data_IF_275975439479
#
_entry.id   IF_275975439479
#
_cell.length_a   1.000
_cell.length_b   1.000
_cell.length_c   1.000
_cell.angle_alpha   90.00
_cell.angle_beta   90.00
_cell.angle_gamma   90.00
#
_symmetry.space_group_name_H-M   'P 1'
#
loop_
_entity.id
_entity.type
_entity.pdbx_description
1 polymer ?
#
# COMPACT_ATOMS: atom_id res chain seq x y z
N UNK A 1 4.98 -10.73 1.36
CA UNK A 1 5.47 -12.08 2.38
C UNK A 1 6.34 -12.90 2.19
N UNK A 2 6.71 -13.11 0.87
CA UNK A 2 7.60 -14.14 0.75
C UNK A 2 9.09 -13.38 1.42
N UNK A 3 9.42 -12.57 0.82
CA UNK A 3 10.77 -11.86 0.97
C UNK A 3 11.26 -11.52 2.81
N UNK A 4 9.96 -11.49 3.40
CA UNK A 4 10.23 -10.97 4.87
C UNK A 4 9.55 -12.04 5.78
N UNK A 5 8.39 -12.43 5.46
CA UNK A 5 7.96 -13.05 6.47
C UNK A 5 7.76 -15.23 5.93
N UNK A 6 8.61 -15.33 4.85
CA UNK A 6 9.09 -16.75 4.31
C UNK A 6 7.36 -17.86 4.35
N UNK A 7 6.51 -17.01 3.60
CA UNK A 7 5.39 -17.50 3.13
C UNK A 7 5.35 -17.30 1.93
N UNK A 8 5.50 -18.80 1.06
CA UNK A 8 5.57 -19.03 -0.15
C UNK A 8 4.54 -19.35 -0.77
N UNK A 9 3.71 -18.93 -1.92
CA UNK A 9 2.50 -19.11 -2.73
C UNK A 9 2.88 -20.70 -3.15
N UNK A 10 1.90 -21.25 -3.84
CA UNK A 10 1.86 -22.26 -4.97
C UNK A 10 1.01 -22.16 -5.41
N UNK A 11 1.13 -22.46 -6.87
CA UNK A 11 0.31 -22.63 -8.29
C UNK A 11 -0.06 -23.77 -8.51
N UNK A 12 -0.84 -23.65 -9.51
CA UNK A 12 -1.51 -24.79 -10.18
C UNK A 12 -0.31 -24.90 -11.45
N UNK A 13 -1.05 -25.93 -12.22
CA UNK A 13 -0.42 -26.05 -13.37
C UNK A 13 -0.45 -24.98 -14.79
N UNK A 14 -1.39 -24.34 -14.55
CA UNK A 14 -1.80 -23.07 -15.43
C UNK A 14 -1.40 -22.11 -14.94
N UNK A 15 0.04 -22.14 -13.79
CA UNK A 15 0.51 -21.07 -13.12
C UNK A 15 -0.43 -20.00 -12.85
N UNK A 16 -1.63 -20.18 -11.88
CA UNK A 16 -2.39 -19.63 -10.92
C UNK A 16 -2.01 -20.00 -9.71
N UNK A 17 -2.49 -19.01 -8.94
CA UNK A 17 -2.09 -19.04 -7.46
C UNK A 17 -2.89 -19.97 -7.02
N UNK A 18 -3.00 -20.96 -5.93
CA UNK A 18 -3.78 -21.87 -5.44
C UNK A 18 -4.24 -20.77 -3.82
N UNK A 19 -4.93 -21.64 -2.94
CA UNK A 19 -5.28 -21.71 -1.98
C UNK A 19 -4.14 -22.08 -0.93
N UNK A 20 -3.42 -22.66 -1.37
CA UNK A 20 -2.28 -23.65 -0.64
C UNK A 20 -1.13 -22.55 -0.49
N UNK A 21 -0.09 -22.42 0.60
CA UNK A 21 0.99 -21.68 0.92
C UNK A 21 2.15 -22.61 1.54
N UNK A 22 3.30 -22.65 1.66
CA UNK A 22 4.76 -23.09 2.33
C UNK A 22 5.24 -22.45 2.99
N UNK A 23 5.11 -22.79 3.75
CA UNK A 23 5.96 -22.20 5.46
C UNK A 23 7.16 -22.78 5.88
N UNK A 24 8.41 -22.41 6.19
CA UNK A 24 9.31 -23.00 6.50
C UNK A 24 9.43 -22.73 8.14
N UNK A 25 9.51 -23.82 9.05
CA UNK A 25 9.62 -23.65 10.37
C UNK A 25 10.32 -24.23 10.65
N UNK A 26 11.07 -23.96 12.30
CA UNK A 26 12.44 -24.09 12.84
C UNK A 26 11.56 -25.24 13.84
N UNK A 27 10.96 -25.55 13.86
CA UNK A 27 10.15 -26.50 14.96
C UNK A 27 9.67 -27.74 14.30
N UNK A 28 9.21 -29.11 14.79
CA UNK A 28 8.62 -29.73 14.82
C UNK A 28 7.00 -29.63 15.16
N UNK A 29 6.25 -29.69 14.44
CA UNK A 29 4.70 -29.43 14.39
C UNK A 29 3.83 -30.76 14.81
N UNK A 30 4.19 -31.16 16.19
CA UNK A 30 3.61 -32.45 16.54
C UNK A 30 2.00 -32.02 16.75
N UNK A 31 1.68 -31.27 17.16
CA UNK A 31 0.06 -30.91 17.44
C UNK A 31 -0.31 -30.12 15.85
N UNK A 32 -0.68 -29.69 15.22
CA UNK A 32 -0.45 -28.98 14.19
C UNK A 32 -0.64 -27.56 14.27
N UNK A 33 -0.60 -26.82 15.76
CA UNK A 33 -0.29 -25.74 16.56
C UNK A 33 0.63 -24.50 15.20
N UNK A 34 1.43 -25.03 14.55
CA UNK A 34 2.30 -24.19 13.88
C UNK A 34 1.70 -23.91 12.71
N UNK A 35 1.73 -24.91 12.08
CA UNK A 35 0.39 -24.38 10.68
C UNK A 35 -1.17 -23.72 11.18
N UNK A 36 -2.13 -24.15 12.11
CA UNK A 36 -2.80 -23.09 12.24
C UNK A 36 -2.42 -22.18 12.77
N UNK A 37 -1.34 -21.71 13.78
CA UNK A 37 -1.05 -19.82 14.09
C UNK A 37 -0.57 -19.48 12.97
N UNK A 38 0.03 -20.36 11.69
CA UNK A 38 0.56 -19.46 10.09
C UNK A 38 -0.63 -19.23 9.15
N UNK A 39 -1.68 -20.37 9.62
CA UNK A 39 -2.85 -20.00 8.55
C UNK A 39 -3.79 -18.52 8.88
N UNK A 40 -3.90 -18.36 10.43
CA UNK A 40 -4.65 -17.40 10.84
C UNK A 40 -3.40 -16.24 10.49
N UNK A 41 -2.35 -16.12 10.41
CA UNK A 41 -1.62 -14.79 10.56
C UNK A 41 -2.05 -14.68 9.09
N UNK A 42 -1.83 -15.61 8.03
CA UNK A 42 -1.91 -15.40 6.70
C UNK A 42 -3.61 -14.88 6.49
N UNK A 43 -4.53 -15.19 7.12
CA UNK A 43 -5.96 -15.42 6.88
C UNK A 43 -6.22 -13.74 7.73
N UNK A 44 -5.60 -13.06 8.57
CA UNK A 44 -5.77 -12.00 9.11
C UNK A 44 -5.08 -10.89 7.94
N UNK A 45 -3.43 -11.33 7.31
CA UNK A 45 -3.56 -10.47 6.55
C UNK A 45 -4.11 -10.28 4.96
N UNK A 46 -4.49 -11.81 4.51
CA UNK A 46 -5.66 -11.45 3.44
C UNK A 46 -6.70 -10.31 3.68
N UNK A 47 -7.79 -10.54 5.00
CA UNK A 47 -9.02 -9.79 4.92
C UNK A 47 -8.47 -8.40 5.45
N UNK A 48 -7.18 -8.32 5.99
CA UNK A 48 -6.85 -6.64 5.78
C UNK A 48 -6.22 -5.70 4.70
N UNK A 49 -5.62 -6.46 3.85
CA UNK A 49 -5.49 -6.54 2.23
C UNK A 49 -6.94 -6.14 1.42
N UNK A 50 -7.86 -7.25 1.67
CA UNK A 50 -9.14 -7.24 0.94
C UNK A 50 -9.97 -5.89 1.43
N UNK A 51 -10.15 -5.48 2.65
CA UNK A 51 -10.91 -4.62 3.34
C UNK A 51 -9.95 -2.90 2.95
N UNK A 52 -8.61 -2.82 2.88
CA UNK A 52 -8.29 -1.58 2.06
C UNK A 52 -8.50 -1.79 0.77
N UNK A 53 -8.46 -3.00 0.33
CA UNK A 53 -8.80 -2.83 -1.58
C UNK A 53 -10.19 -1.89 -1.58
N UNK A 54 -11.04 -2.67 -1.11
CA UNK A 54 -12.36 -2.39 -1.59
C UNK A 54 -12.34 -1.03 -1.37
N UNK A 55 -11.87 -0.42 0.30
CA UNK A 55 -11.87 0.45 0.23
C UNK A 55 -11.63 1.59 -0.62
N UNK A 56 -10.39 1.23 -0.97
CA UNK A 56 -9.63 1.89 -1.39
C UNK A 56 -10.35 2.12 -3.23
N UNK A 57 -10.75 1.18 -3.97
CA UNK A 57 -12.03 1.27 -5.20
C UNK A 57 -13.25 1.58 -4.82
N UNK A 58 -13.79 1.92 -3.79
CA UNK A 58 -14.48 2.86 -3.53
C UNK A 58 -14.96 4.24 -3.48
N UNK A 59 -13.39 4.42 -2.98
CA UNK A 59 -13.08 5.91 -3.00
C UNK A 59 -12.40 6.89 -4.23
N UNK A 60 -12.94 8.25 -4.29
CA UNK A 60 -12.23 8.92 -5.16
C UNK A 60 -10.98 9.70 -4.60
N UNK A 61 -10.00 8.86 -5.13
CA UNK A 61 -8.43 9.95 -4.60
C UNK A 61 -8.52 11.52 -4.53
N UNK A 62 -9.12 12.16 -5.47
CA UNK A 62 -9.44 13.40 -5.80
C UNK A 62 -10.03 14.51 -4.55
N UNK A 63 -11.18 13.32 -4.17
CA UNK A 63 -12.19 14.31 -2.92
C UNK A 63 -11.40 13.86 -1.57
N UNK A 64 -10.18 12.83 -1.93
CA UNK A 64 -9.26 12.44 -0.43
C UNK A 64 -8.45 13.83 -0.44
N UNK A 65 -8.04 14.54 -1.00
CA UNK A 65 -7.54 15.66 -1.03
C UNK A 65 -7.78 16.74 0.08
N UNK A 66 -8.84 16.78 0.12
CA UNK A 66 -9.44 18.10 0.84
C UNK A 66 -8.89 17.55 2.70
N UNK A 67 -9.02 16.27 3.18
CA UNK A 67 -8.80 15.42 4.15
C UNK A 67 -7.16 15.86 4.93
N UNK A 68 -6.49 15.83 3.98
CA UNK A 68 -5.11 16.69 4.04
C UNK A 68 -5.04 18.07 4.86
N UNK A 69 -5.88 18.58 4.84
CA UNK A 69 -5.39 19.48 5.65
C UNK A 69 -6.29 19.69 7.11
N UNK A 70 -6.35 18.21 7.81
CA UNK A 70 -6.26 17.57 9.21
C UNK A 70 -5.61 17.18 9.51
N UNK A 71 -4.11 16.80 8.73
CA UNK A 71 -3.41 16.47 8.82
C UNK A 71 -1.83 17.02 8.94
N UNK A 72 -1.33 17.04 9.78
CA UNK A 72 -0.02 17.98 10.35
C UNK A 72 1.00 17.32 9.67
N UNK A 73 1.76 18.45 8.71
CA UNK A 73 3.11 18.02 8.32
C UNK A 73 4.14 18.37 9.15
N UNK A 74 4.33 19.39 9.85
CA UNK A 74 5.61 19.83 10.53
C UNK A 74 5.44 21.09 11.30
N UNK A 75 6.05 20.89 12.79
CA UNK A 75 5.48 22.60 13.48
C UNK A 75 6.04 23.72 12.47
N UNK A 76 4.87 24.44 12.49
CA UNK A 76 5.18 25.96 12.06
C UNK A 76 5.11 26.16 10.55
N UNK A 77 4.86 24.47 10.08
CA UNK A 77 4.89 24.53 8.20
C UNK A 77 3.15 24.12 7.89
N UNK A 78 2.07 24.24 8.51
CA UNK A 78 0.91 23.56 8.34
C UNK A 78 0.58 22.35 8.38
N UNK A 79 0.00 21.98 7.45
CA UNK A 79 -0.84 20.56 6.83
C UNK A 79 0.04 19.84 5.84
N UNK A 80 -0.64 18.60 5.55
CA UNK A 80 -0.02 17.99 4.20
C UNK A 80 -0.81 18.90 3.00
N UNK A 81 -1.83 19.16 3.37
CA UNK A 81 -2.34 20.23 2.20
C UNK A 81 -1.69 21.34 2.07
N UNK A 82 -0.88 21.95 2.59
CA UNK A 82 -0.17 23.36 2.63
C UNK A 82 1.31 22.63 1.87
N UNK A 83 1.78 21.73 2.53
CA UNK A 83 2.51 21.04 1.72
C UNK A 83 2.86 20.98 -0.17
N UNK A 84 1.19 20.14 -0.06
CA UNK A 84 1.18 19.98 -1.46
C UNK A 84 1.09 21.32 -2.12
N UNK A 85 0.29 22.49 -1.62
CA UNK A 85 0.18 23.74 -2.98
C UNK A 85 1.31 24.12 -2.77
N UNK A 86 2.43 23.63 -1.88
CA UNK A 86 3.86 24.85 -1.99
C UNK A 86 4.68 23.91 -3.15
N UNK A 87 4.40 22.51 -2.67
CA UNK A 87 4.60 21.65 -3.96
C UNK A 87 4.59 22.24 -5.38
N UNK A 88 3.12 22.03 -5.90
CA UNK A 88 2.46 22.43 -7.16
C UNK A 88 2.98 23.74 -7.57
N UNK A 89 2.99 25.00 -6.78
CA UNK A 89 3.64 26.34 -6.99
C UNK A 89 5.08 26.36 -7.66
N UNK A 90 5.94 25.26 -6.88
CA UNK A 90 7.29 25.10 -7.30
C UNK A 90 6.89 24.18 -8.75
N UNK A 91 6.47 23.38 -8.70
CA UNK A 91 6.40 22.56 -9.64
C UNK A 91 6.22 23.27 -10.81
N UNK A 92 5.41 24.50 -11.24
CA UNK A 92 5.03 25.12 -11.95
C UNK A 92 6.26 25.80 -12.16
N UNK A 93 6.58 26.89 -11.65
CA UNK A 93 8.10 27.38 -11.99
C UNK A 93 8.76 27.36 -12.29
N UNK A 94 9.50 25.79 -11.67
CA UNK A 94 10.46 24.74 -12.39
C UNK A 94 10.19 24.35 -13.73
N UNK A 95 9.03 24.04 -13.99
CA UNK A 95 8.56 23.84 -15.88
C UNK A 95 8.60 24.59 -16.68
N UNK A 96 8.06 26.15 -15.83
CA UNK A 96 8.19 27.29 -16.65
C UNK A 96 10.06 27.48 -17.00
N UNK A 97 10.73 27.35 -16.27
CA UNK A 97 11.81 27.20 -16.70
C UNK A 97 12.45 26.30 -17.35
N UNK A 98 12.26 24.94 -17.60
CA UNK A 98 12.57 23.77 -17.69
C UNK A 98 11.75 23.78 -19.32
N UNK A 99 11.08 24.85 -19.80
CA UNK A 99 9.91 25.01 -20.97
C UNK A 99 9.63 23.14 -21.25
N UNK A 100 8.81 22.93 -20.18
CA UNK A 100 7.62 21.75 -20.12
C UNK A 100 6.62 21.67 -20.55
N UNK A 101 6.00 20.75 -21.25
CA UNK A 101 4.69 21.15 -21.50
C UNK A 101 4.05 20.99 -20.33
N UNK A 102 2.61 21.67 -19.77
CA UNK A 102 1.21 21.74 -18.74
C UNK A 102 1.36 20.65 -18.61
N UNK A 103 0.79 20.23 -19.60
CA UNK A 103 -0.29 19.16 -19.85
C UNK A 103 1.04 17.54 -19.10
N UNK A 104 2.02 17.93 -18.82
CA UNK A 104 2.79 16.58 -17.71
C UNK A 104 3.01 17.34 -16.33
N UNK A 105 1.99 18.48 -16.11
CA UNK A 105 2.60 18.88 -14.96
C UNK A 105 0.76 18.76 -13.42
N UNK A 106 0.05 18.27 -14.41
CA UNK A 106 -1.44 18.27 -13.91
C UNK A 106 -1.25 17.30 -13.49
N UNK A 107 -1.10 16.32 -12.24
CA UNK A 107 -1.59 15.45 -11.17
C UNK A 107 -2.90 15.41 -10.78
#
# INVERSE_FOLDING_TARGET
MQHHQKYFPTFDSKNKITNNFIVVADCKDKKGLVKLGNQNVVDARLADAEFFWNRNKSQNLVKQVSRLKQINYFKGLGSYFDKIQRVRKLSGIISDELLISKEKIEI
#
